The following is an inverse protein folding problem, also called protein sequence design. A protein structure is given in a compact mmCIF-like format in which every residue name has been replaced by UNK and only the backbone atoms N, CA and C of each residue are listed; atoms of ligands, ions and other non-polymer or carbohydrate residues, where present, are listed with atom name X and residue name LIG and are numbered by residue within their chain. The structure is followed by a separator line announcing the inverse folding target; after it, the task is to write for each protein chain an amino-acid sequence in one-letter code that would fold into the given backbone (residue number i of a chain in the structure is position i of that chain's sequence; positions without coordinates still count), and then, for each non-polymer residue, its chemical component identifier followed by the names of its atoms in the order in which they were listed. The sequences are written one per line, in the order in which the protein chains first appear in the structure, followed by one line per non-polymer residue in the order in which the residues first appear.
data_IF_794233042996
#
_entry.id   IF_794233042996
#
_cell.length_a   1.000
_cell.length_b   1.000
_cell.length_c   1.000
_cell.angle_alpha   90.00
_cell.angle_beta   90.00
_cell.angle_gamma   90.00
#
_symmetry.space_group_name_H-M   'P 1'
#
loop_
_entity.id
_entity.type
_entity.pdbx_description
1 polymer ?
#
# COMPACT_ATOMS: atom_id res chain seq x y z
N UNK A 1 -32.16 -36.54 -62.56
CA UNK A 1 -30.79 -36.59 -63.64
C UNK A 1 -30.19 -38.08 -62.92
N UNK A 2 -30.40 -39.05 -63.46
CA UNK A 2 -29.71 -40.84 -63.62
C UNK A 2 -30.05 -40.94 -61.96
N UNK A 3 -30.70 -42.45 -62.13
CA UNK A 3 -30.47 -43.31 -62.97
C UNK A 3 -29.64 -44.74 -62.36
N UNK A 4 -29.97 -46.25 -62.31
CA UNK A 4 -29.06 -46.86 -62.09
C UNK A 4 -29.15 -47.55 -60.77
N UNK A 5 -30.24 -48.71 -60.20
CA UNK A 5 -29.74 -50.44 -60.56
C UNK A 5 -28.64 -50.77 -59.60
N UNK A 6 -28.34 -52.49 -59.10
CA UNK A 6 -29.25 -53.37 -59.26
C UNK A 6 -28.46 -54.29 -58.79
N UNK A 7 -29.53 -55.71 -58.08
CA UNK A 7 -28.89 -56.95 -57.95
C UNK A 7 -29.66 -57.38 -56.75
N UNK A 8 -30.87 -58.60 -56.87
CA UNK A 8 -30.85 -60.28 -57.11
C UNK A 8 -30.04 -61.02 -56.24
N UNK A 9 -30.43 -61.71 -55.16
CA UNK A 9 -31.10 -63.24 -55.88
C UNK A 9 -31.75 -64.29 -54.70
N UNK A 10 -32.88 -64.42 -55.20
CA UNK A 10 -33.35 -65.65 -55.97
C UNK A 10 -32.86 -67.04 -54.88
N UNK A 11 -33.78 -68.00 -54.48
CA UNK A 11 -33.61 -69.66 -54.69
C UNK A 11 -34.97 -70.74 -53.67
N UNK A 12 -36.03 -70.45 -54.49
CA UNK A 12 -36.79 -71.92 -55.25
C UNK A 12 -36.27 -73.49 -54.53
N UNK A 13 -37.40 -73.89 -54.16
CA UNK A 13 -38.04 -74.85 -54.99
C UNK A 13 -38.65 -75.68 -53.73
N UNK A 14 -40.06 -76.19 -53.86
CA UNK A 14 -40.70 -77.61 -53.95
C UNK A 14 -41.04 -78.20 -52.89
N UNK A 15 -42.04 -78.76 -53.18
CA UNK A 15 -43.05 -79.97 -51.82
C UNK A 15 -42.60 -81.72 -52.54
N UNK A 16 -43.42 -82.67 -51.97
CA UNK A 16 -44.12 -82.99 -51.85
C UNK A 16 -45.14 -84.20 -51.05
N UNK A 17 -46.35 -84.58 -51.02
CA UNK A 17 -46.65 -85.79 -50.43
C UNK A 17 -46.50 -87.12 -51.23
N UNK A 18 -46.92 -88.08 -51.44
CA UNK A 18 -47.59 -89.36 -51.52
C UNK A 18 -47.72 -90.00 -50.32
N UNK A 19 -49.29 -91.00 -50.60
CA UNK A 19 -49.77 -91.87 -49.40
C UNK A 19 -49.62 -93.30 -49.81
N UNK A 20 -50.12 -94.23 -49.41
CA UNK A 20 -50.77 -95.39 -50.05
C UNK A 20 -49.46 -96.61 -49.55
N UNK A 21 -49.84 -98.09 -49.23
CA UNK A 21 -51.02 -98.77 -48.78
C UNK A 21 -50.40 -99.95 -48.19
N UNK A 22 -51.49 -100.73 -47.60
CA UNK A 22 -51.18 -102.54 -47.13
C UNK A 22 -49.80 -103.49 -46.77
N UNK A 23 -50.59 -104.01 -45.72
CA UNK A 23 -50.80 -105.27 -45.32
C UNK A 23 -49.41 -106.34 -44.81
N UNK A 24 -49.85 -107.37 -43.74
CA UNK A 24 -50.84 -108.02 -43.31
C UNK A 24 -50.13 -108.59 -41.94
N UNK A 25 -50.14 -109.30 -41.07
CA UNK A 25 -49.98 -110.43 -40.11
C UNK A 25 -51.16 -110.74 -39.41
N UNK A 26 -51.59 -111.98 -39.08
CA UNK A 26 -51.94 -112.75 -38.81
C UNK A 26 -51.89 -112.78 -36.83
N UNK A 27 -53.07 -113.03 -35.98
CA UNK A 27 -53.53 -113.64 -34.76
C UNK A 27 -53.09 -113.08 -33.90
N UNK A 28 -54.42 -114.02 -32.48
CA UNK A 28 -54.50 -113.46 -31.51
C UNK A 28 -55.87 -113.28 -30.66
N UNK A 29 -56.56 -114.20 -30.13
CA UNK A 29 -57.72 -114.12 -29.39
C UNK A 29 -57.56 -113.61 -27.99
N UNK A 30 -58.53 -111.99 -27.72
CA UNK A 30 -59.01 -111.85 -26.36
C UNK A 30 -60.08 -110.88 -26.19
N UNK A 31 -61.28 -111.06 -25.41
CA UNK A 31 -61.88 -110.59 -24.86
C UNK A 31 -62.55 -108.96 -24.87
N UNK A 32 -63.49 -109.09 -24.97
CA UNK A 32 -64.36 -107.78 -25.23
C UNK A 32 -64.30 -107.26 -24.01
N UNK A 33 -64.41 -105.53 -24.08
CA UNK A 33 -64.94 -104.74 -23.25
C UNK A 33 -65.62 -103.34 -23.99
N UNK A 34 -66.45 -102.96 -24.17
CA UNK A 34 -67.04 -101.70 -23.92
C UNK A 34 -67.89 -100.55 -25.39
N UNK A 35 -68.34 -101.22 -26.26
CA UNK A 35 -69.03 -100.96 -27.05
C UNK A 35 -70.35 -99.63 -26.84
N UNK A 36 -70.20 -98.66 -26.45
CA UNK A 36 -70.99 -97.48 -26.01
C UNK A 36 -71.92 -97.09 -27.29
N UNK A 37 -73.17 -97.94 -27.63
CA UNK A 37 -74.12 -97.60 -28.68
C UNK A 37 -75.04 -96.52 -28.40
N UNK A 38 -75.29 -95.54 -27.64
CA UNK A 38 -76.05 -94.60 -27.40
C UNK A 38 -75.01 -93.14 -26.87
N UNK A 39 -74.31 -92.62 -27.99
CA UNK A 39 -73.80 -91.27 -27.19
C UNK A 39 -74.44 -89.93 -26.72
N UNK A 40 -74.55 -89.53 -25.72
CA UNK A 40 -75.22 -87.94 -25.39
C UNK A 40 -73.92 -87.00 -25.17
N UNK A 41 -74.49 -85.71 -25.38
CA UNK A 41 -73.89 -85.10 -25.43
C UNK A 41 -73.06 -84.31 -23.73
N UNK A 42 -71.52 -84.16 -24.06
CA UNK A 42 -70.75 -84.34 -22.85
C UNK A 42 -70.54 -82.31 -22.82
N UNK A 43 -71.03 -82.07 -21.18
CA UNK A 43 -71.33 -81.24 -21.03
C UNK A 43 -69.98 -80.30 -20.41
N UNK A 44 -69.43 -79.51 -21.09
CA UNK A 44 -67.66 -78.70 -20.50
C UNK A 44 -67.86 -77.87 -19.32
N UNK A 45 -67.58 -78.34 -18.23
CA UNK A 45 -67.71 -77.57 -17.45
C UNK A 45 -66.57 -76.83 -16.99
N UNK A 46 -66.27 -75.48 -17.18
CA UNK A 46 -65.04 -75.08 -16.68
C UNK A 46 -64.95 -74.28 -15.27
N UNK A 47 -63.88 -74.34 -14.76
CA UNK A 47 -63.68 -73.62 -13.20
C UNK A 47 -64.46 -72.12 -13.56
N UNK A 48 -64.72 -71.71 -12.39
CA UNK A 48 -65.34 -70.32 -12.27
C UNK A 48 -64.19 -69.22 -12.49
N UNK A 49 -64.83 -68.49 -13.38
CA UNK A 49 -63.83 -66.98 -13.96
C UNK A 49 -63.11 -68.14 -15.45
N UNK A 50 -62.93 -69.26 -15.81
CA UNK A 50 -62.72 -69.73 -16.84
C UNK A 50 -63.37 -69.96 -18.10
N UNK A 51 -63.25 -69.70 -19.55
CA UNK A 51 -64.69 -69.96 -20.49
C UNK A 51 -64.03 -71.03 -21.40
N UNK A 52 -64.58 -71.77 -22.19
CA UNK A 52 -64.58 -72.91 -22.95
C UNK A 52 -63.95 -72.42 -24.08
N UNK A 53 -62.20 -72.36 -24.39
CA UNK A 53 -62.31 -72.08 -25.99
C UNK A 53 -62.12 -73.19 -26.67
N UNK A 54 -62.96 -73.18 -27.83
CA UNK A 54 -63.88 -74.65 -28.57
C UNK A 54 -62.02 -74.53 -29.69
N UNK A 55 -61.07 -73.79 -29.74
CA UNK A 55 -60.18 -73.98 -30.81
C UNK A 55 -59.02 -74.64 -29.97
N UNK A 56 -58.72 -74.25 -28.95
CA UNK A 56 -57.61 -75.05 -27.99
C UNK A 56 -58.06 -75.83 -27.21
N UNK A 57 -59.37 -76.07 -27.33
CA UNK A 57 -60.34 -77.33 -26.31
C UNK A 57 -60.24 -77.53 -24.31
N UNK A 58 -58.97 -76.21 -24.49
CA UNK A 58 -58.82 -75.51 -22.51
C UNK A 58 -60.18 -74.83 -22.16
N UNK A 59 -60.31 -74.75 -20.93
CA UNK A 59 -60.33 -73.54 -20.38
C UNK A 59 -59.71 -72.30 -20.16
N UNK A 60 -59.68 -71.03 -20.85
CA UNK A 60 -58.96 -70.14 -20.86
C UNK A 60 -59.93 -69.44 -20.22
N UNK A 61 -58.63 -68.01 -19.58
CA UNK A 61 -59.05 -67.13 -18.62
C UNK A 61 -58.04 -66.01 -19.05
N UNK A 62 -58.12 -64.87 -19.30
CA UNK A 62 -57.28 -64.20 -19.80
C UNK A 62 -56.86 -63.24 -18.68
N UNK A 63 -55.56 -63.00 -18.56
CA UNK A 63 -54.98 -62.06 -17.61
C UNK A 63 -54.46 -60.41 -18.12
N UNK A 64 -55.03 -59.99 -17.50
CA UNK A 64 -54.52 -58.44 -18.64
C UNK A 64 -53.63 -57.99 -16.93
N UNK A 65 -53.29 -56.94 -18.02
CA UNK A 65 -52.13 -56.18 -17.54
C UNK A 65 -52.02 -54.64 -17.99
N UNK A 66 -51.69 -53.71 -17.44
CA UNK A 66 -50.79 -52.40 -17.86
C UNK A 66 -49.89 -52.27 -18.73
N UNK A 67 -50.12 -51.63 -20.00
CA UNK A 67 -48.64 -51.33 -20.81
C UNK A 67 -47.91 -50.41 -19.64
N UNK A 68 -46.71 -50.79 -19.88
CA UNK A 68 -45.30 -49.98 -18.75
C UNK A 68 -44.94 -48.90 -20.03
N UNK A 69 -44.62 -47.86 -19.62
CA UNK A 69 -44.73 -46.52 -20.41
C UNK A 69 -43.07 -46.27 -19.67
N UNK A 70 -42.28 -46.41 -20.81
CA UNK A 70 -40.74 -45.66 -20.38
C UNK A 70 -40.54 -44.72 -21.40
N UNK A 71 -38.69 -44.17 -20.96
CA UNK A 71 -38.61 -43.20 -21.90
C UNK A 71 -37.42 -44.15 -22.59
N UNK A 72 -37.25 -43.41 -23.90
CA UNK A 72 -36.18 -43.98 -24.26
C UNK A 72 -34.45 -43.50 -24.43
N UNK A 73 -33.93 -44.60 -24.25
CA UNK A 73 -32.35 -44.40 -23.60
C UNK A 73 -31.85 -42.90 -24.04
N UNK A 74 -31.03 -41.97 -22.93
CA UNK A 74 -30.43 -40.66 -23.13
C UNK A 74 -32.07 -39.61 -23.01
N UNK A 75 -32.58 -40.37 -22.80
CA UNK A 75 -33.64 -39.10 -22.42
C UNK A 75 -34.41 -39.39 -20.64
N UNK A 76 -35.03 -37.78 -20.22
CA UNK A 76 -35.12 -38.11 -19.13
C UNK A 76 -36.47 -37.95 -18.47
N UNK A 77 -37.40 -38.07 -17.89
CA UNK A 77 -38.87 -38.72 -17.73
C UNK A 77 -39.32 -37.30 -16.90
N UNK A 78 -40.47 -36.50 -17.44
CA UNK A 78 -41.01 -35.34 -17.31
C UNK A 78 -42.54 -35.78 -16.49
N UNK A 79 -43.13 -34.87 -16.39
CA UNK A 79 -44.55 -34.69 -16.37
C UNK A 79 -45.52 -34.97 -17.70
N UNK A 80 -44.60 -33.85 -18.29
CA UNK A 80 -44.99 -33.55 -20.00
C UNK A 80 -44.76 -34.89 -20.53
N UNK A 81 -43.91 -35.84 -20.88
CA UNK A 81 -43.43 -36.78 -21.22
C UNK A 81 -41.87 -37.06 -21.52
N UNK A 82 -41.21 -37.53 -22.50
CA UNK A 82 -39.39 -37.82 -22.41
C UNK A 82 -38.64 -36.57 -22.89
N UNK A 83 -37.98 -36.11 -22.28
CA UNK A 83 -37.04 -34.49 -22.69
C UNK A 83 -35.50 -35.48 -22.97
N UNK A 84 -34.94 -35.00 -24.05
CA UNK A 84 -33.58 -34.85 -24.62
C UNK A 84 -33.13 -33.65 -24.05
N UNK A 85 -31.87 -33.98 -23.83
CA UNK A 85 -31.12 -32.15 -23.66
C UNK A 85 -29.71 -32.30 -24.25
N UNK A 86 -29.90 -31.04 -25.22
CA UNK A 86 -29.04 -31.19 -26.44
C UNK A 86 -27.77 -30.17 -25.88
N UNK A 87 -26.37 -30.34 -25.51
CA UNK A 87 -26.08 -29.32 -24.90
C UNK A 87 -25.01 -28.70 -25.74
N UNK A 88 -24.74 -27.60 -26.01
CA UNK A 88 -23.52 -26.97 -26.84
C UNK A 88 -22.67 -26.44 -25.94
N UNK A 89 -21.93 -25.44 -26.35
CA UNK A 89 -20.26 -24.47 -25.68
C UNK A 89 -20.91 -23.17 -25.36
N UNK A 90 -20.54 -22.50 -24.75
CA UNK A 90 -20.94 -21.32 -24.23
C UNK A 90 -20.03 -20.31 -25.11
N UNK A 91 -20.74 -19.29 -25.38
CA UNK A 91 -19.42 -18.31 -26.11
C UNK A 91 -19.25 -17.68 -25.04
N UNK A 92 -17.57 -16.47 -24.20
CA UNK A 92 -17.04 -15.96 -23.51
C UNK A 92 -17.31 -14.84 -24.81
N UNK A 93 -17.87 -13.34 -23.62
CA UNK A 93 -17.81 -12.04 -24.68
C UNK A 93 -17.66 -11.30 -23.26
N UNK A 94 -17.14 -9.80 -23.60
CA UNK A 94 -16.97 -8.75 -22.37
C UNK A 94 -17.81 -7.42 -22.87
N UNK A 95 -18.84 -7.62 -21.98
CA UNK A 95 -20.19 -6.35 -22.27
C UNK A 95 -19.06 -5.08 -21.88
N UNK A 96 -17.81 -5.16 -20.95
CA UNK A 96 -16.58 -4.38 -21.24
C UNK A 96 -15.22 -4.38 -21.26
N UNK A 97 -14.71 -3.25 -22.31
CA UNK A 97 -13.35 -4.08 -22.86
C UNK A 97 -13.10 -5.44 -23.64
N UNK A 98 -11.68 -5.75 -23.73
CA UNK A 98 -11.55 -6.89 -25.08
C UNK A 98 -11.29 -7.77 -23.72
N UNK A 99 -12.11 -9.40 -24.15
CA UNK A 99 -11.30 -10.24 -24.28
C UNK A 99 -10.14 -10.94 -24.28
N UNK A 100 -9.56 -10.85 -23.46
CA UNK A 100 -7.92 -11.73 -23.31
C UNK A 100 -7.88 -12.72 -22.76
N UNK A 101 -7.75 -14.19 -23.09
CA UNK A 101 -8.23 -15.56 -22.06
C UNK A 101 -9.34 -15.67 -21.67
N UNK A 102 -9.14 -15.69 -20.50
CA UNK A 102 -10.66 -15.90 -19.59
C UNK A 102 -10.73 -14.86 -18.55
N UNK A 103 -10.52 -13.29 -19.02
CA UNK A 103 -10.61 -12.37 -18.32
C UNK A 103 -11.02 -10.94 -19.31
N UNK A 104 -11.27 -10.46 -19.38
CA UNK A 104 -12.32 -8.89 -19.80
C UNK A 104 -11.06 -7.73 -19.09
N UNK A 105 -10.68 -6.91 -20.43
CA UNK A 105 -9.73 -6.15 -19.34
C UNK A 105 -10.48 -4.60 -20.33
N UNK A 106 -9.84 -3.21 -19.87
CA UNK A 106 -10.28 -1.99 -20.01
C UNK A 106 -9.05 -1.31 -19.48
N UNK A 107 -8.46 -0.60 -20.62
CA UNK A 107 -6.71 0.11 -20.31
C UNK A 107 -7.57 1.71 -20.27
N UNK A 108 -7.20 2.14 -18.81
CA UNK A 108 -7.65 3.78 -18.74
C UNK A 108 -6.50 4.49 -18.57
N UNK A 109 -6.66 5.70 -19.17
CA UNK A 109 -5.37 6.73 -19.01
C UNK A 109 -5.79 7.79 -18.30
N UNK A 110 -4.96 8.05 -17.78
CA UNK A 110 -4.17 9.08 -16.11
C UNK A 110 -3.51 9.91 -16.69
N UNK A 111 -3.42 11.20 -16.83
CA UNK A 111 -2.93 12.21 -16.50
C UNK A 111 -1.73 12.13 -15.49
N UNK A 112 0.04 11.97 -16.14
CA UNK A 112 1.19 12.07 -15.41
C UNK A 112 1.28 13.29 -14.49
N UNK A 113 1.18 12.53 -13.38
CA UNK A 113 1.97 13.10 -11.75
C UNK A 113 3.40 13.57 -11.93
N UNK A 114 3.85 14.58 -11.67
CA UNK A 114 5.00 14.92 -11.32
C UNK A 114 5.59 15.32 -9.77
N UNK A 115 6.70 14.88 -9.48
CA UNK A 115 7.24 14.57 -8.19
C UNK A 115 8.82 14.78 -8.21
N UNK A 116 9.18 15.50 -7.22
CA UNK A 116 10.72 15.94 -7.06
C UNK A 116 11.42 15.28 -6.49
N UNK A 117 13.06 14.73 -6.50
CA UNK A 117 13.85 14.05 -5.61
C UNK A 117 13.56 14.56 -4.19
N UNK A 118 13.55 13.96 -2.97
CA UNK A 118 13.78 14.02 -1.70
C UNK A 118 14.95 14.86 -1.37
N UNK A 119 13.89 15.95 -0.61
CA UNK A 119 15.27 17.44 -0.45
C UNK A 119 14.97 18.44 -1.10
N UNK A 120 14.72 18.10 -2.19
CA UNK A 120 13.98 19.01 -3.33
C UNK A 120 12.51 19.53 -3.07
N UNK A 121 12.12 20.57 -3.38
CA UNK A 121 10.88 21.86 -3.83
C UNK A 121 10.91 21.67 -5.01
N UNK A 122 9.50 21.78 -5.44
CA UNK A 122 8.56 22.50 -6.55
C UNK A 122 9.37 23.94 -7.00
N UNK A 123 9.57 24.39 -7.85
CA UNK A 123 9.47 26.13 -8.49
C UNK A 123 8.11 26.85 -8.10
N UNK A 124 8.35 27.84 -8.15
CA UNK A 124 7.04 28.60 -7.97
C UNK A 124 5.74 28.14 -9.31
N UNK A 125 6.31 27.80 -11.02
CA UNK A 125 5.76 27.62 -11.81
C UNK A 125 5.89 25.60 -11.98
N UNK A 126 6.05 25.22 -11.14
CA UNK A 126 6.25 24.01 -11.08
C UNK A 126 7.41 23.10 -12.25
N UNK A 127 7.88 23.82 -13.09
CA UNK A 127 8.29 23.69 -13.83
C UNK A 127 9.70 22.76 -13.87
N UNK A 128 10.71 22.98 -12.35
CA UNK A 128 11.58 22.28 -12.34
C UNK A 128 11.64 21.91 -10.55
N UNK A 129 13.02 21.55 -10.31
CA UNK A 129 12.59 20.84 -8.76
C UNK A 129 14.32 21.92 -8.18
N UNK A 130 14.04 22.33 -7.34
CA UNK A 130 15.51 23.22 -6.73
C UNK A 130 15.10 22.57 -5.02
N UNK A 131 16.57 23.01 -4.66
CA UNK A 131 17.17 22.79 -3.71
C UNK A 131 17.78 23.97 -2.88
N UNK A 132 17.81 24.75 -2.32
CA UNK A 132 18.67 25.77 -1.96
C UNK A 132 19.74 25.48 -0.72
N UNK A 133 21.07 25.51 -0.83
CA UNK A 133 22.23 25.18 0.10
C UNK A 133 23.00 26.43 0.25
N UNK A 134 23.32 26.96 1.80
CA UNK A 134 23.91 27.83 2.57
C UNK A 134 24.94 27.59 3.24
N UNK A 135 26.17 28.25 2.72
CA UNK A 135 26.81 28.43 3.42
C UNK A 135 27.16 29.95 4.25
N UNK A 136 28.64 29.31 4.81
CA UNK A 136 29.07 30.57 5.71
C UNK A 136 29.51 32.07 4.83
N UNK A 137 29.00 33.39 5.05
CA UNK A 137 29.66 34.55 5.14
C UNK A 137 31.31 34.64 4.61
N UNK A 138 32.19 34.91 3.99
CA UNK A 138 33.23 35.07 3.66
C UNK A 138 33.72 36.52 3.85
N UNK A 139 34.64 36.76 4.93
CA UNK A 139 34.90 37.98 4.99
C UNK A 139 36.62 37.55 5.04
N UNK A 140 37.13 39.16 4.39
CA UNK A 140 38.93 38.91 4.19
C UNK A 140 39.23 40.43 5.10
N UNK A 141 40.38 40.24 6.20
CA UNK A 141 40.84 41.36 6.19
C UNK A 141 41.36 42.48 5.85
N UNK A 142 41.47 43.73 5.28
CA UNK A 142 42.32 44.39 4.70
C UNK A 142 43.46 44.70 5.18
N UNK A 143 44.55 44.65 4.07
CA UNK A 143 46.22 44.81 4.38
C UNK A 143 46.10 45.63 5.83
N UNK A 144 46.77 45.26 6.59
CA UNK A 144 46.91 46.28 7.64
C UNK A 144 45.90 46.44 9.02
N UNK A 145 44.47 45.49 8.45
CA UNK A 145 43.55 45.98 9.80
C UNK A 145 43.53 44.43 10.33
N UNK A 146 43.41 44.50 11.70
CA UNK A 146 42.92 43.82 12.48
C UNK A 146 41.66 43.20 12.94
N UNK A 147 41.34 42.47 13.24
CA UNK A 147 39.68 41.91 13.66
C UNK A 147 39.17 42.04 14.98
N UNK A 148 38.28 42.79 15.20
CA UNK A 148 37.95 43.09 16.84
C UNK A 148 37.51 41.94 17.52
N UNK A 149 37.23 42.06 18.42
CA UNK A 149 37.40 40.53 19.16
C UNK A 149 35.90 40.69 19.05
N UNK A 150 35.01 41.03 18.85
CA UNK A 150 33.08 40.80 18.70
C UNK A 150 32.85 40.56 17.13
N UNK A 151 34.26 40.58 16.33
CA UNK A 151 33.92 39.56 15.00
C UNK A 151 33.09 41.22 14.17
N UNK A 152 32.57 42.19 14.72
CA UNK A 152 32.02 42.87 13.47
C UNK A 152 32.15 44.13 12.95
N UNK A 153 34.05 44.49 12.91
CA UNK A 153 34.82 45.55 12.52
C UNK A 153 36.23 45.02 12.03
N UNK A 154 36.51 45.72 11.37
CA UNK A 154 38.33 45.83 11.11
C UNK A 154 39.06 47.23 11.77
N UNK A 155 39.88 47.24 12.15
CA UNK A 155 40.32 47.94 13.37
C UNK A 155 41.82 47.96 12.73
N UNK A 156 42.55 49.30 12.71
CA UNK A 156 44.14 49.57 12.45
C UNK A 156 44.63 50.78 13.46
N UNK A 157 45.55 50.23 14.13
CA UNK A 157 46.66 51.27 15.02
C UNK A 157 47.41 52.31 13.81
N UNK A 158 46.69 53.48 14.31
CA UNK A 158 47.42 54.76 13.75
C UNK A 158 48.31 54.78 15.29
N UNK A 159 49.57 55.86 14.62
CA UNK A 159 50.06 56.07 15.40
C UNK A 159 50.63 57.52 15.21
N UNK A 160 50.57 58.27 16.59
CA UNK A 160 50.73 59.96 16.22
C UNK A 160 52.26 60.29 17.25
N UNK A 161 52.99 61.06 16.82
CA UNK A 161 54.23 61.65 17.98
C UNK A 161 53.15 62.26 19.23
N UNK A 162 54.00 62.44 20.20
CA UNK A 162 53.77 63.01 21.51
C UNK A 162 54.43 64.42 21.56
N UNK A 163 53.56 64.98 21.45
CA UNK A 163 53.18 66.62 21.88
C UNK A 163 54.49 67.33 22.98
N UNK A 164 54.63 68.02 23.32
CA UNK A 164 55.27 68.35 24.74
C UNK A 164 55.01 69.69 24.90
N UNK A 165 54.43 70.20 26.26
CA UNK A 165 53.98 71.52 26.95
C UNK A 165 54.47 71.58 27.87
N UNK A 166 54.52 72.71 28.10
CA UNK A 166 55.11 73.37 29.95
C UNK A 166 53.40 74.01 30.53
N UNK A 167 53.77 73.20 31.54
CA UNK A 167 52.04 74.28 32.73
C UNK A 167 52.42 75.38 32.72
N UNK A 168 51.21 76.24 33.22
CA UNK A 168 51.00 77.85 33.24
C UNK A 168 52.24 78.24 34.00
N UNK A 169 52.74 79.13 33.81
CA UNK A 169 53.35 80.47 33.86
C UNK A 169 55.49 79.80 34.11
N UNK A 170 55.18 78.46 33.29
CA UNK A 170 56.39 78.47 33.05
C UNK A 170 56.90 78.04 31.15
N UNK A 171 58.04 78.11 31.02
CA UNK A 171 58.28 78.44 29.98
C UNK A 171 59.68 77.53 29.45
N UNK A 172 59.88 77.15 27.87
CA UNK A 172 60.26 76.18 27.27
C UNK A 172 61.94 76.87 27.53
N UNK A 173 62.99 75.74 27.99
CA UNK A 173 63.81 75.41 28.19
C UNK A 173 64.71 74.46 27.93
N UNK A 174 65.90 74.38 27.51
CA UNK A 174 66.75 73.07 27.05
C UNK A 174 67.06 72.03 28.29
N UNK A 175 66.78 72.59 29.11
CA UNK A 175 66.24 71.89 30.97
C UNK A 175 65.49 71.18 31.17
N UNK A 176 64.03 71.85 30.13
CA UNK A 176 62.54 71.60 30.47
C UNK A 176 61.66 72.59 30.81
N UNK A 177 60.80 72.66 31.35
CA UNK A 177 59.73 73.95 31.52
C UNK A 177 60.59 74.66 33.10
N UNK A 178 61.02 76.19 32.14
CA UNK A 178 61.33 76.75 33.05
C UNK A 178 60.53 77.92 34.43
N UNK A 179 60.89 77.98 35.23
CA UNK A 179 59.75 79.36 36.34
C UNK A 179 60.63 80.10 36.73
N UNK A 180 60.75 81.19 36.81
CA UNK A 180 61.87 82.11 37.48
C UNK A 180 61.15 83.04 38.57
N UNK A 181 61.40 82.42 40.40
CA UNK A 181 60.98 83.02 40.77
C UNK A 181 61.69 84.09 41.24
N UNK A 182 61.09 85.27 41.80
CA UNK A 182 61.61 86.26 42.42
C UNK A 182 61.62 86.51 44.03
N UNK A 183 62.49 86.67 44.68
CA UNK A 183 62.30 87.49 46.11
C UNK A 183 62.83 88.74 46.70
N UNK A 184 62.57 89.28 47.66
CA UNK A 184 63.24 90.35 48.02
C UNK A 184 64.36 90.10 48.57
N UNK A 185 65.88 90.76 48.29
CA UNK A 185 66.90 91.17 49.10
C UNK A 185 67.29 91.21 50.46
N UNK A 186 67.59 90.27 50.75
CA UNK A 186 67.73 90.38 52.69
C UNK A 186 69.19 91.32 53.28
N UNK A 187 68.69 91.91 54.32
CA UNK A 187 69.70 92.91 54.47
C UNK A 187 70.66 92.21 55.10
N UNK A 188 71.94 92.72 55.30
CA UNK A 188 73.09 91.79 56.51
C UNK A 188 74.36 93.18 56.68
N UNK A 189 74.70 92.74 57.88
CA UNK A 189 75.74 93.00 58.37
C UNK A 189 77.38 92.75 57.96
N UNK A 190 78.48 93.17 57.10
CA UNK A 190 79.70 92.58 57.11
C UNK A 190 79.94 92.52 58.67
N UNK A 191 80.09 93.75 59.46
CA UNK A 191 80.49 93.78 60.33
C UNK A 191 79.19 94.50 61.53
N UNK A 192 79.17 93.73 62.75
CA UNK A 192 78.09 93.87 63.66
C UNK A 192 76.81 92.76 63.79
N UNK A 193 76.16 93.75 64.15
CA UNK A 193 74.40 92.94 63.70
C UNK A 193 73.52 94.11 62.91
N UNK A 194 72.44 93.48 62.50
CA UNK A 194 71.54 94.37 62.22
C UNK A 194 70.52 94.65 63.44
N UNK A 195 69.68 96.54 63.35
CA UNK A 195 69.42 96.72 64.24
C UNK A 195 68.62 97.50 63.17
N UNK A 196 66.90 97.61 62.98
CA UNK A 196 66.04 97.46 62.15
C UNK A 196 66.58 97.31 60.57
N UNK A 197 66.94 98.62 59.96
CA UNK A 197 67.14 98.78 58.66
C UNK A 197 68.80 98.98 58.78
N UNK A 198 69.72 99.28 59.87
CA UNK A 198 71.20 99.85 59.98
C UNK A 198 71.87 98.69 60.51
N UNK A 199 73.20 98.44 59.78
CA UNK A 199 73.68 97.91 60.65
C UNK A 199 75.08 98.51 61.79
N UNK A 200 74.73 97.99 62.94
CA UNK A 200 75.30 98.37 64.45
C UNK A 200 76.32 98.13 64.19
N UNK A 201 77.36 98.74 64.24
CA UNK A 201 78.94 97.84 64.91
C UNK A 201 78.95 98.59 66.51
N UNK A 202 79.79 98.20 67.54
CA UNK A 202 80.07 98.93 69.12
C UNK A 202 81.60 99.13 68.35
N UNK A 203 81.88 100.62 67.98
CA UNK A 203 83.25 100.87 67.86
C UNK A 203 84.36 100.89 69.15
N UNK A 204 83.69 101.62 69.92
CA UNK A 204 84.10 101.65 71.59
C UNK A 204 83.40 101.60 72.61
N UNK A 205 83.89 100.30 73.75
CA UNK A 205 83.20 99.90 74.78
C UNK A 205 84.13 100.36 76.15
N UNK A 206 83.48 100.49 77.19
CA UNK A 206 83.75 100.31 78.45
C UNK A 206 83.49 100.45 79.78
N UNK A 207 83.78 99.71 80.26
CA UNK A 207 82.52 99.60 82.08
C UNK A 207 82.99 101.06 82.37
N UNK A 208 81.39 101.56 82.90
CA UNK A 208 81.34 102.90 83.11
C UNK A 208 81.60 102.52 84.89
N UNK A 209 82.54 103.26 85.92
CA UNK A 209 82.69 103.36 87.07
C UNK A 209 81.01 104.05 87.71
N UNK A 210 80.31 104.71 87.44
CA UNK A 210 79.14 105.21 87.62
C UNK A 210 78.30 104.80 86.55
N UNK A 211 76.62 104.50 86.63
CA UNK A 211 75.55 104.41 85.73
C UNK A 211 75.84 105.82 85.12
N UNK A 212 76.32 106.35 84.86
CA UNK A 212 76.36 107.85 83.29
C UNK A 212 77.35 107.33 82.52
N UNK A 213 77.32 107.82 81.17
CA UNK A 213 77.68 107.86 79.89
C UNK A 213 78.16 108.82 79.56
N UNK A 214 79.13 108.86 79.06
CA UNK A 214 80.41 110.41 78.36
C UNK A 214 79.00 110.71 77.31
N UNK A 215 79.15 111.59 76.85
CA UNK A 215 77.98 112.38 76.10
C UNK A 215 78.32 111.60 74.78
N UNK A 216 77.51 110.48 73.68
CA UNK A 216 77.44 109.90 72.68
C UNK A 216 77.73 108.70 72.79
N UNK A 217 77.83 107.94 74.20
CA UNK A 217 77.95 106.66 74.82
C UNK A 217 76.35 106.02 75.11
N UNK A 218 75.88 104.91 74.62
CA UNK A 218 74.95 104.78 75.77
C UNK A 218 74.90 103.21 76.25
N UNK A 219 74.40 103.27 77.36
CA UNK A 219 74.66 102.04 78.34
C UNK A 219 73.85 100.93 77.79
N UNK A 220 75.01 99.99 77.56
CA UNK A 220 73.93 98.57 76.83
C UNK A 220 74.78 97.42 77.78
N UNK A 221 74.16 96.58 78.18
CA UNK A 221 74.56 95.29 79.28
C UNK A 221 75.67 95.84 80.18
N UNK A 222 75.40 96.77 80.87
CA UNK A 222 76.38 96.96 81.75
C UNK A 222 77.58 97.65 81.26
N UNK A 223 77.89 98.03 80.01
CA UNK A 223 78.71 98.95 79.52
C UNK A 223 78.19 100.30 78.62
N UNK A 224 79.03 100.91 78.75
CA UNK A 224 79.15 102.33 77.63
C UNK A 224 79.67 102.13 76.20
N UNK A 225 78.36 102.00 75.40
CA UNK A 225 79.06 101.27 73.93
C UNK A 225 79.05 102.70 73.26
N UNK A 226 79.90 103.46 72.55
CA UNK A 226 79.34 103.68 71.31
C UNK A 226 79.26 102.90 70.02
N UNK A 227 77.61 103.46 69.19
CA UNK A 227 77.47 102.56 68.51
C UNK A 227 77.58 103.42 66.77
N UNK A 228 78.00 102.72 65.90
CA UNK A 228 78.47 103.61 64.76
C UNK A 228 77.28 102.60 64.00
N UNK A 229 76.26 103.96 63.49
CA UNK A 229 75.35 102.70 61.95
C UNK A 229 76.20 103.28 60.90
N UNK A 230 75.77 102.19 60.11
CA UNK A 230 76.29 102.19 58.59
C UNK A 230 75.07 101.69 57.93
N UNK A 231 75.03 101.99 56.61
CA UNK A 231 73.85 101.42 55.55
C UNK A 231 73.86 99.98 55.22
N UNK A 232 72.67 98.86 55.61
CA UNK A 232 73.32 97.66 55.20
C UNK A 232 73.56 97.17 53.83
N UNK A 233 74.42 95.84 53.65
CA UNK A 233 74.39 95.66 52.46
C UNK A 233 73.52 94.47 51.98
N UNK A 234 73.81 94.31 51.16
CA UNK A 234 72.15 93.43 50.78
C UNK A 234 72.70 92.06 49.84
N UNK A 235 71.84 90.90 50.19
CA UNK A 235 72.46 89.23 50.07
C UNK A 235 71.15 88.97 49.68
N UNK A 236 71.39 87.68 48.60
CA UNK A 236 70.06 87.10 47.81
C UNK A 236 70.17 86.05 49.02
N UNK A 237 68.43 85.17 49.49
CA UNK A 237 68.94 84.18 49.70
C UNK A 237 68.94 82.81 49.32
N UNK A 238 69.94 81.99 50.24
CA UNK A 238 70.24 80.93 49.69
C UNK A 238 69.64 80.53 48.68
N UNK A 239 70.36 80.12 47.32
CA UNK A 239 69.64 79.47 45.71
C UNK A 239 69.14 80.53 45.10
N UNK A 240 69.45 81.54 45.30
CA UNK A 240 68.56 82.46 44.52
C UNK A 240 69.96 83.42 44.44
N UNK A 241 69.79 83.85 42.98
CA UNK A 241 71.02 84.90 42.22
C UNK A 241 70.32 86.49 42.18
N UNK A 242 71.09 87.14 42.43
CA UNK A 242 71.19 88.76 42.06
C UNK A 242 70.52 88.77 40.81
N UNK A 243 69.53 90.11 40.82
CA UNK A 243 69.05 90.50 39.11
C UNK A 243 70.07 91.92 38.35
N UNK A 244 70.50 91.63 37.00
CA UNK A 244 71.24 92.29 36.80
C UNK A 244 71.10 94.09 36.87
N UNK A 245 69.91 93.73 37.48
CA UNK A 245 69.85 95.77 37.88
C UNK A 245 69.53 95.94 39.20
N UNK A 246 70.48 95.14 39.73
CA UNK A 246 70.50 94.71 41.53
C UNK A 246 69.50 95.15 42.38
N UNK A 247 68.05 95.05 41.67
CA UNK A 247 67.13 95.28 42.31
C UNK A 247 66.38 94.75 43.14
N UNK A 248 66.44 92.67 42.90
CA UNK A 248 65.64 92.10 43.80
C UNK A 248 66.77 90.63 42.97
N UNK A 249 65.85 89.47 44.06
CA UNK A 249 66.88 88.26 43.76
C UNK A 249 65.79 87.48 42.99
N UNK A 250 66.70 86.59 42.43
CA UNK A 250 66.28 85.47 41.46
C UNK A 250 66.63 84.19 41.62
N UNK A 251 65.13 82.89 41.27
CA UNK A 251 66.03 81.80 40.95
C UNK A 251 65.19 80.90 40.06
N UNK A 252 65.64 80.29 38.99
CA UNK A 252 65.03 79.22 38.33
C UNK A 252 64.80 77.84 39.13
N UNK A 253 63.45 77.59 38.64
CA UNK A 253 63.31 76.27 39.00
C UNK A 253 62.83 75.80 37.60
N UNK A 254 63.02 74.50 37.54
CA UNK A 254 62.77 73.36 36.36
C UNK A 254 62.16 72.24 36.71
N UNK A 255 61.38 71.97 35.57
CA UNK A 255 60.72 70.58 35.72
C UNK A 255 60.14 70.32 34.42
N UNK A 256 60.38 68.93 34.38
CA UNK A 256 59.69 67.82 33.04
C UNK A 256 59.12 68.43 32.20
N UNK A 257 59.05 68.58 30.92
CA UNK A 257 57.66 68.82 30.33
C UNK A 257 56.64 67.71 30.48
N UNK A 258 55.45 68.60 30.30
CA UNK A 258 54.48 67.48 30.25
C UNK A 258 54.08 66.63 28.84
N UNK A 259 53.80 65.73 28.67
CA UNK A 259 53.60 65.02 27.62
C UNK A 259 51.72 65.21 27.60
N UNK A 260 51.39 65.37 25.98
CA UNK A 260 49.64 65.43 25.47
C UNK A 260 49.82 64.91 23.99
N UNK A 261 48.54 64.20 23.96
CA UNK A 261 48.84 63.57 22.54
C UNK A 261 47.90 64.65 21.85
N UNK A 262 48.26 64.68 19.97
CA UNK A 262 47.58 65.13 19.64
C UNK A 262 45.63 64.61 19.83
N UNK A 263 44.99 65.87 19.47
CA UNK A 263 43.49 65.74 19.30
C UNK A 263 43.08 64.41 18.74
N UNK A 264 42.45 63.54 19.09
CA UNK A 264 41.39 62.28 18.73
C UNK A 264 42.76 61.22 18.90
N UNK A 265 43.77 61.17 19.72
CA UNK A 265 44.61 60.52 20.16
C UNK A 265 44.53 59.83 21.44
N UNK A 266 45.03 59.11 22.19
CA UNK A 266 44.83 58.50 23.70
C UNK A 266 46.17 58.29 23.66
N UNK A 267 46.65 58.71 24.92
CA UNK A 267 48.46 57.90 25.34
C UNK A 267 48.09 56.54 25.62
N UNK A 268 48.80 55.45 25.28
CA UNK A 268 49.11 54.48 24.96
C UNK A 268 50.44 53.87 26.23
N UNK A 269 50.28 53.59 27.50
CA UNK A 269 51.29 53.29 28.07
C UNK A 269 52.29 52.13 28.13
N UNK A 270 51.60 51.42 27.11
CA UNK A 270 52.44 49.96 26.73
C UNK A 270 53.38 50.39 26.01
N UNK A 271 53.18 51.32 24.94
CA UNK A 271 53.61 51.48 23.61
C UNK A 271 54.61 52.67 23.60
N UNK A 272 54.55 53.87 24.85
CA UNK A 272 54.71 54.93 25.17
C UNK A 272 54.06 56.08 23.88
N UNK A 273 53.40 55.79 23.37
CA UNK A 273 53.08 56.50 21.70
C UNK A 273 51.31 56.77 21.91
N UNK A 274 51.27 58.24 21.25
CA UNK A 274 49.67 58.42 20.82
C UNK A 274 49.18 57.68 19.86
N UNK A 275 47.60 56.50 20.45
CA UNK A 275 47.34 55.73 19.48
C UNK A 275 45.84 56.32 18.98
N UNK A 276 45.53 56.08 17.38
CA UNK A 276 43.88 55.93 17.88
C UNK A 276 43.68 54.51 16.87
N UNK A 277 42.27 54.27 16.87
CA UNK A 277 41.50 53.05 16.70
C UNK A 277 40.85 54.07 14.92
N UNK A 278 41.67 53.34 13.65
CA UNK A 278 40.87 53.70 12.49
C UNK A 278 39.70 52.34 12.36
N UNK A 279 38.94 52.74 12.35
CA UNK A 279 37.84 51.51 11.99
C UNK A 279 37.02 51.21 10.35
N UNK A 280 37.08 50.06 9.72
CA UNK A 280 36.66 49.77 8.21
C UNK A 280 35.52 48.76 8.88
N UNK A 281 34.10 48.59 8.24
CA UNK A 281 33.34 47.75 8.43
C UNK A 281 33.81 46.20 7.62
N UNK A 282 33.08 45.42 7.93
CA UNK A 282 32.99 43.98 7.40
C UNK A 282 32.71 43.71 5.67
N UNK A 283 33.25 43.48 4.79
CA UNK A 283 33.22 43.34 3.75
C UNK A 283 32.69 42.24 3.65
N UNK A 284 31.77 41.59 3.62
CA UNK A 284 31.24 39.62 3.02
C UNK A 284 31.40 39.68 1.80
N UNK A 285 31.72 38.12 1.23
CA UNK A 285 31.92 37.84 0.09
C UNK A 285 31.11 36.17 0.33
N UNK A 286 31.24 35.65 -1.00
CA UNK A 286 30.50 34.37 -0.94
C UNK A 286 31.68 33.28 -2.04
N UNK A 287 31.81 32.41 -1.68
CA UNK A 287 32.76 31.45 -2.61
C UNK A 287 32.00 31.63 -4.44
N UNK A 288 32.64 31.28 -5.36
CA UNK A 288 32.30 31.17 -6.54
C UNK A 288 30.92 30.65 -6.66
N UNK A 289 29.79 30.95 -7.48
CA UNK A 289 28.69 30.32 -7.81
C UNK A 289 27.87 30.52 -6.63
N UNK A 290 28.00 31.00 -5.31
CA UNK A 290 27.38 31.63 -4.17
C UNK A 290 26.95 32.82 -4.64
N UNK A 291 25.76 33.22 -3.85
CA UNK A 291 24.69 34.49 -4.18
C UNK A 291 24.84 35.42 -2.46
N UNK A 292 25.26 35.93 -2.34
CA UNK A 292 25.14 36.38 -1.04
C UNK A 292 23.82 37.39 -0.96
N UNK A 293 23.19 36.38 0.57
CA UNK A 293 21.97 37.08 1.01
C UNK A 293 21.93 37.01 2.80
N UNK A 294 20.81 37.31 3.30
CA UNK A 294 20.91 37.99 4.47
C UNK A 294 21.21 36.86 5.36
N UNK A 295 20.70 35.57 5.11
CA UNK A 295 20.78 34.26 5.65
C UNK A 295 22.38 33.82 5.60
N UNK A 296 22.78 34.16 4.61
CA UNK A 296 24.42 33.66 4.05
C UNK A 296 24.34 34.27 2.34
N UNK A 297 25.85 32.81 2.45
CA UNK A 297 25.88 32.58 0.99
C UNK A 297 25.07 31.72 0.50
N UNK A 298 23.89 31.54 -0.73
CA UNK A 298 22.97 30.86 -1.38
C UNK A 298 23.35 30.46 -2.80
N UNK A 299 23.38 29.29 -2.88
CA UNK A 299 23.48 28.30 -3.97
C UNK A 299 22.09 27.75 -4.59
N UNK A 300 21.60 27.84 -5.65
CA UNK A 300 19.87 26.90 -5.79
C UNK A 300 20.61 26.16 -6.86
N UNK A 301 20.52 24.87 -6.58
CA UNK A 301 20.76 23.75 -7.59
C UNK A 301 19.30 23.06 -7.94
N UNK A 302 19.36 22.63 -9.21
CA UNK A 302 18.13 22.48 -10.18
C UNK A 302 18.31 21.23 -10.66
N UNK A 303 17.39 20.25 -10.55
CA UNK A 303 16.80 19.40 -11.08
C UNK A 303 15.81 19.12 -11.81
N UNK A 304 15.40 17.60 -12.15
CA UNK A 304 14.49 17.31 -13.30
C UNK A 304 13.40 16.72 -12.50
N UNK A 305 12.55 17.20 -12.89
CA UNK A 305 11.32 16.54 -12.21
C UNK A 305 10.73 15.09 -12.54
N UNK A 306 10.68 14.06 -11.88
CA UNK A 306 10.61 12.82 -12.24
C UNK A 306 8.56 12.59 -12.43
N UNK A 307 8.62 11.51 -13.69
CA UNK A 307 6.92 11.74 -13.41
C UNK A 307 7.01 10.38 -13.02
N UNK A 308 5.92 10.07 -12.40
CA UNK A 308 4.53 8.90 -11.46
C UNK A 308 3.89 8.71 -11.76
N UNK A 309 3.04 7.80 -11.64
CA UNK A 309 1.67 7.53 -11.77
C UNK A 309 1.10 6.87 -10.90
N UNK A 310 -0.28 7.63 -10.20
CA UNK A 310 -0.92 6.99 -8.90
C UNK A 310 -1.87 6.16 -9.10
N UNK A 311 -1.92 5.51 -10.28
CA UNK A 311 -2.36 4.56 -10.64
C UNK A 311 -1.93 3.71 -11.83
N UNK A 312 -1.57 2.77 -11.70
CA UNK A 312 -1.10 1.75 -13.03
C UNK A 312 0.46 2.17 -13.09
N UNK A 313 0.71 1.87 -14.32
CA UNK A 313 2.20 2.45 -15.12
C UNK A 313 2.24 3.32 -15.66
N UNK A 314 3.74 4.08 -15.83
CA UNK A 314 3.85 4.76 -17.00
C UNK A 314 4.43 4.27 -18.53
N UNK A 315 3.32 4.33 -19.73
CA UNK A 315 3.91 3.99 -20.79
C UNK A 315 3.47 4.89 -21.41
N UNK A 316 4.05 5.30 -23.02
CA UNK A 316 4.01 6.64 -23.84
C UNK A 316 3.84 7.72 -23.14
N UNK A 317 4.32 8.03 -21.92
CA UNK A 317 4.29 9.46 -21.41
C UNK A 317 2.81 9.68 -20.90
N UNK A 318 2.38 8.34 -20.79
CA UNK A 318 0.52 8.42 -19.70
C UNK A 318 0.49 7.25 -18.90
N UNK A 319 -0.19 7.65 -18.02
CA UNK A 319 -0.34 6.69 -17.13
C UNK A 319 -1.43 5.80 -17.25
N UNK A 320 -0.83 4.46 -17.68
CA UNK A 320 -1.84 2.78 -17.70
C UNK A 320 -2.35 2.46 -16.62
N UNK A 321 -3.70 2.34 -16.75
CA UNK A 321 -3.94 1.36 -15.37
C UNK A 321 -5.03 0.18 -16.20
N UNK A 322 -4.36 -1.03 -16.09
CA UNK A 322 -5.51 -1.88 -16.72
C UNK A 322 -6.67 -2.65 -15.43
N UNK A 323 -8.02 -2.41 -15.66
CA UNK A 323 -8.83 -3.18 -15.19
C UNK A 323 -9.17 -3.98 -15.52
N UNK A 324 -9.42 -5.31 -14.84
CA UNK A 324 -9.80 -6.64 -14.93
C UNK A 324 -11.60 -6.77 -14.75
N UNK A 325 -12.17 -7.48 -15.32
CA UNK A 325 -13.63 -7.72 -15.14
C UNK A 325 -13.85 -9.04 -15.51
N UNK A 326 -14.93 -9.95 -14.71
CA UNK A 326 -15.32 -11.39 -15.65
C UNK A 326 -15.90 -11.13 -16.63
N UNK A 327 -15.65 -12.38 -17.18
CA UNK A 327 -16.18 -13.01 -18.78
C UNK A 327 -17.59 -13.12 -18.86
N UNK A 328 -18.84 -12.59 -19.30
CA UNK A 328 -19.78 -12.99 -19.43
C UNK A 328 -19.90 -13.96 -20.44
N UNK A 329 -21.24 -14.58 -20.49
CA UNK A 329 -21.34 -16.20 -21.69
C UNK A 329 -22.46 -15.45 -22.35
N UNK A 330 -22.90 -16.23 -23.58
CA UNK A 330 -24.16 -16.06 -24.09
C UNK A 330 -24.20 -17.49 -24.47
N UNK A 331 -25.50 -17.67 -25.16
CA UNK A 331 -25.69 -18.97 -25.79
C UNK A 331 -26.58 -18.72 -27.27
N UNK A 332 -25.96 -19.84 -28.14
CA UNK A 332 -26.91 -19.71 -29.19
C UNK A 332 -27.97 -19.54 -28.96
N UNK A 333 -28.42 -18.87 -30.47
CA UNK A 333 -29.99 -19.03 -30.54
C UNK A 333 -30.86 -20.44 -30.36
N UNK A 334 -31.46 -19.67 -29.51
CA UNK A 334 -32.28 -21.42 -29.44
C UNK A 334 -31.99 -22.23 -28.08
N UNK A 335 -30.83 -22.01 -27.53
CA UNK A 335 -29.97 -22.60 -26.60
C UNK A 335 -30.41 -21.86 -24.92
N UNK A 336 -30.49 -22.04 -23.77
CA UNK A 336 -30.61 -21.33 -22.71
C UNK A 336 -29.18 -22.13 -21.69
N UNK A 337 -28.66 -21.01 -20.58
CA UNK A 337 -28.24 -21.25 -20.05
C UNK A 337 -28.42 -22.18 -18.70
N UNK A 338 -28.03 -23.20 -18.61
CA UNK A 338 -27.84 -24.04 -17.54
C UNK A 338 -28.22 -23.03 -15.76
N UNK A 339 -28.60 -23.70 -14.85
CA UNK A 339 -28.60 -22.96 -13.64
C UNK A 339 -27.27 -22.84 -12.86
N UNK A 340 -26.23 -23.17 -13.20
CA UNK A 340 -25.01 -23.66 -13.35
C UNK A 340 -23.80 -22.84 -13.48
N UNK A 341 -24.39 -22.18 -14.63
CA UNK A 341 -23.86 -21.29 -15.57
C UNK A 341 -22.91 -22.00 -16.49
N UNK A 342 -22.91 -23.16 -16.63
CA UNK A 342 -21.75 -23.90 -17.36
C UNK A 342 -21.96 -24.05 -18.36
N UNK A 343 -22.79 -24.62 -19.07
CA UNK A 343 -23.44 -24.89 -20.56
C UNK A 343 -24.39 -24.15 -21.02
N UNK A 344 -25.01 -24.18 -22.01
CA UNK A 344 -26.09 -23.94 -22.53
C UNK A 344 -26.73 -25.12 -22.96
N UNK A 345 -28.29 -25.35 -23.10
CA UNK A 345 -29.03 -26.55 -23.63
C UNK A 345 -30.08 -25.82 -24.07
N UNK A 346 -30.54 -26.64 -25.08
CA UNK A 346 -31.83 -26.89 -25.87
C UNK A 346 -32.93 -28.58 -25.44
N UNK A 347 -33.62 -28.39 -25.55
CA UNK A 347 -34.49 -29.09 -24.94
C UNK A 347 -35.44 -29.96 -26.09
N UNK A 348 -36.06 -31.41 -26.55
CA UNK A 348 -36.55 -31.63 -27.04
C UNK A 348 -37.22 -32.65 -26.48
N UNK A 349 -38.77 -32.19 -26.83
CA UNK A 349 -39.96 -33.05 -26.30
C UNK A 349 -39.84 -34.46 -27.25
N UNK A 350 -40.14 -35.61 -26.19
CA UNK A 350 -40.35 -36.80 -26.66
C UNK A 350 -41.47 -37.49 -25.86
N UNK A 351 -42.31 -38.36 -26.78
CA UNK A 351 -43.57 -39.36 -26.34
C UNK A 351 -42.99 -40.34 -25.69
N UNK A 352 -43.96 -40.84 -24.60
CA UNK A 352 -43.43 -41.96 -24.39
C UNK A 352 -43.37 -43.42 -25.29
N UNK A 353 -42.49 -44.07 -24.85
CA UNK A 353 -42.21 -45.24 -25.55
C UNK A 353 -43.19 -46.58 -24.55
N UNK A 354 -43.81 -47.42 -25.01
CA UNK A 354 -44.51 -48.63 -24.45
C UNK A 354 -44.14 -50.04 -24.94
N UNK A 355 -44.43 -51.12 -23.44
CA UNK A 355 -44.15 -52.41 -23.74
C UNK A 355 -45.27 -53.25 -22.89
N UNK A 356 -44.96 -54.21 -23.30
CA UNK A 356 -45.72 -55.36 -21.94
C UNK A 356 -45.16 -55.48 -21.08
N UNK A 357 -45.44 -56.22 -19.63
CA UNK A 357 -44.41 -56.92 -18.77
C UNK A 357 -44.22 -58.37 -19.30
N UNK A 358 -43.13 -58.68 -19.03
CA UNK A 358 -42.66 -60.00 -19.86
C UNK A 358 -43.53 -61.29 -19.53
N UNK A 359 -43.68 -62.21 -20.66
CA UNK A 359 -45.10 -63.10 -20.68
C UNK A 359 -46.41 -62.28 -21.31
N UNK A 360 -46.52 -61.52 -21.69
CA UNK A 360 -47.65 -61.02 -22.09
C UNK A 360 -47.46 -60.17 -23.53
N UNK A 361 -48.98 -59.98 -24.13
CA UNK A 361 -49.05 -60.07 -25.85
C UNK A 361 -49.69 -58.31 -25.95
N UNK A 362 -49.38 -57.56 -26.72
CA UNK A 362 -49.91 -56.13 -27.01
C UNK A 362 -51.40 -57.14 -27.75
N UNK A 363 -52.46 -56.22 -27.28
CA UNK A 363 -53.99 -56.20 -27.49
C UNK A 363 -53.58 -55.07 -28.63
N UNK A 364 -53.64 -54.85 -30.07
CA UNK A 364 -53.87 -53.56 -30.41
C UNK A 364 -54.48 -52.70 -30.39
N UNK A 365 -55.49 -53.61 -30.07
CA UNK A 365 -57.31 -52.40 -30.28
C UNK A 365 -57.70 -51.48 -28.76
N UNK A 366 -56.82 -52.20 -28.04
CA UNK A 366 -57.12 -51.26 -26.78
C UNK A 366 -56.20 -50.57 -25.69
N UNK A 367 -54.95 -50.89 -26.25
CA UNK A 367 -53.45 -50.84 -25.48
C UNK A 367 -53.23 -51.72 -24.08
N UNK A 368 -53.81 -52.44 -24.08
CA UNK A 368 -53.79 -54.09 -23.27
C UNK A 368 -53.06 -55.11 -23.37
N UNK A 369 -52.31 -55.09 -22.04
CA UNK A 369 -51.30 -56.49 -22.59
C UNK A 369 -52.65 -57.73 -21.81
N UNK A 370 -52.38 -58.58 -22.40
CA UNK A 370 -52.60 -59.88 -22.29
C UNK A 370 -52.31 -61.22 -22.24
N UNK A 371 -52.39 -62.04 -21.32
CA UNK A 371 -52.09 -63.62 -20.90
C UNK A 371 -52.62 -64.53 -21.06
N UNK A 372 -52.94 -65.09 -21.73
CA UNK A 372 -53.80 -66.36 -21.88
C UNK A 372 -53.78 -67.27 -20.63
N UNK A 373 -54.61 -67.64 -19.53
CA UNK A 373 -54.25 -68.76 -18.74
C UNK A 373 -55.10 -70.08 -18.69
N UNK A 374 -54.21 -71.26 -18.73
CA UNK A 374 -55.48 -72.27 -19.23
C UNK A 374 -55.48 -73.32 -17.85
N UNK A 375 -56.62 -73.62 -18.23
CA UNK A 375 -57.14 -74.84 -16.56
C UNK A 375 -57.72 -76.21 -17.79
N UNK A 376 -57.39 -77.09 -16.95
CA UNK A 376 -58.17 -78.58 -17.03
C UNK A 376 -59.43 -78.25 -17.50
N UNK A 377 -60.40 -78.97 -18.21
CA UNK A 377 -61.94 -78.85 -18.42
C UNK A 377 -62.61 -79.95 -17.97
N UNK A 378 -63.73 -79.68 -16.87
CA UNK A 378 -64.28 -80.85 -16.53
C UNK A 378 -65.19 -81.53 -17.32
N UNK A 379 -65.78 -82.37 -17.53
CA UNK A 379 -66.80 -83.22 -17.91
C UNK A 379 -67.94 -83.56 -17.18
N UNK A 380 -68.66 -83.54 -17.65
CA UNK A 380 -70.60 -84.05 -17.36
C UNK A 380 -71.05 -84.49 -18.51
N UNK A 381 -71.88 -85.30 -17.93
CA UNK A 381 -73.20 -85.69 -18.20
C UNK A 381 -74.49 -85.44 -17.92
N UNK A 382 -75.09 -85.20 -18.77
CA UNK A 382 -76.67 -85.10 -18.32
C UNK A 382 -77.52 -85.71 -18.03
N UNK A 383 -77.33 -87.10 -19.08
CA UNK A 383 -77.71 -88.64 -18.79
C UNK A 383 -76.44 -89.40 -19.65
N UNK A 384 -76.85 -90.57 -18.46
CA UNK A 384 -75.68 -91.65 -19.24
C UNK A 384 -74.53 -91.37 -17.95
N UNK A 385 -73.44 -92.76 -17.76
CA UNK A 385 -72.40 -92.54 -17.30
C UNK A 385 -71.45 -92.10 -18.43
N UNK A 386 -70.35 -90.86 -17.78
CA UNK A 386 -69.32 -90.51 -18.21
C UNK A 386 -68.05 -91.59 -18.64
N UNK A 387 -67.87 -91.65 -19.82
CA UNK A 387 -66.67 -92.89 -20.21
C UNK A 387 -65.81 -92.48 -21.06
N UNK A 388 -64.77 -92.40 -21.16
CA UNK A 388 -63.23 -92.05 -21.81
C UNK A 388 -63.02 -92.84 -23.06
N UNK A 389 -63.68 -92.90 -24.25
CA UNK A 389 -63.31 -93.77 -25.43
C UNK A 389 -62.01 -93.16 -25.49
N UNK A 390 -61.61 -94.37 -27.08
CA UNK A 390 -60.15 -93.72 -27.20
C UNK A 390 -60.89 -92.91 -28.70
N UNK A 391 -60.31 -91.79 -28.83
CA UNK A 391 -60.54 -90.91 -30.45
C UNK A 391 -59.45 -91.77 -30.78
N UNK A 392 -60.04 -92.53 -31.90
CA UNK A 392 -58.96 -92.97 -32.63
C UNK A 392 -58.03 -92.36 -34.06
N UNK A 393 -56.94 -93.12 -33.20
CA UNK A 393 -55.57 -92.18 -34.14
C UNK A 393 -54.45 -91.45 -33.42
N UNK A 394 -55.17 -91.04 -31.65
CA UNK A 394 -54.79 -89.46 -31.41
C UNK A 394 -54.13 -90.69 -29.90
N UNK A 395 -54.34 -91.43 -28.98
CA UNK A 395 -53.73 -91.88 -28.08
C UNK A 395 -54.64 -90.65 -26.91
N UNK A 396 -55.29 -89.90 -27.15
CA UNK A 396 -55.93 -89.33 -25.86
C UNK A 396 -57.62 -89.58 -26.41
N UNK A 397 -58.07 -89.94 -24.85
CA UNK A 397 -59.44 -90.38 -24.85
C UNK A 397 -60.30 -89.47 -24.65
N UNK A 398 -61.05 -89.15 -25.88
CA UNK A 398 -62.40 -88.40 -25.38
C UNK A 398 -63.34 -88.66 -24.71
N UNK A 399 -63.56 -88.02 -23.73
CA UNK A 399 -64.84 -87.98 -22.88
C UNK A 399 -66.43 -88.27 -23.54
N UNK A 400 -67.21 -88.96 -23.47
CA UNK A 400 -68.52 -89.38 -24.07
C UNK A 400 -69.15 -89.51 -22.89
N UNK A 401 -70.98 -89.39 -22.79
CA UNK A 401 -71.13 -89.99 -21.95
C UNK A 401 -72.75 -91.05 -22.58
N UNK A 402 -72.30 -92.25 -22.22
CA UNK A 402 -73.22 -93.50 -22.55
C UNK A 402 -73.80 -94.06 -21.45
N UNK A 403 -75.06 -94.47 -22.21
CA UNK A 403 -76.63 -94.64 -21.68
C UNK A 403 -76.77 -96.29 -22.05
N UNK A 404 -77.20 -97.23 -20.90
CA UNK A 404 -77.81 -98.53 -20.69
C UNK A 404 -78.99 -99.05 -20.84
N UNK A 405 -79.83 -99.90 -21.66
CA UNK A 405 -81.12 -99.86 -21.39
C UNK A 405 -81.12 -101.41 -21.06
N UNK A 406 -82.05 -102.30 -20.24
CA UNK A 406 -82.07 -103.92 -20.16
C UNK A 406 -83.39 -104.21 -20.10
N UNK A 407 -83.85 -105.02 -20.97
CA UNK A 407 -85.42 -105.45 -21.15
C UNK A 407 -85.19 -106.97 -21.17
N UNK A 408 -85.90 -108.04 -20.33
CA UNK A 408 -86.48 -109.38 -20.16
C UNK A 408 -87.38 -109.55 -20.88
N UNK A 409 -87.71 -110.59 -21.99
CA UNK A 409 -88.74 -111.04 -22.58
C UNK A 409 -88.76 -112.95 -22.34
N UNK A 410 -90.11 -113.50 -21.99
CA UNK A 410 -90.05 -115.21 -21.58
C UNK A 410 -90.69 -115.57 -22.96
N UNK A 411 -90.76 -116.63 -22.94
CA UNK A 411 -91.29 -118.16 -23.50
C UNK A 411 -90.95 -119.39 -24.04
N UNK A 412 -91.60 -120.82 -23.30
CA UNK A 412 -90.96 -122.01 -23.30
C UNK A 412 -91.00 -123.37 -24.60
N UNK A 413 -90.75 -124.46 -23.98
CA UNK A 413 -91.89 -125.73 -24.17
C UNK A 413 -90.84 -126.99 -24.32
N UNK A 414 -91.11 -127.65 -23.41
CA UNK A 414 -91.38 -129.24 -23.56
C UNK A 414 -90.35 -130.16 -23.99
N UNK A 415 -90.52 -131.47 -23.06
CA UNK A 415 -90.82 -132.60 -23.30
C UNK A 415 -89.72 -133.80 -23.65
N UNK A 416 -89.23 -134.95 -22.96
CA UNK A 416 -89.65 -136.41 -23.01
C UNK A 416 -89.26 -136.76 -21.88
N UNK A 417 -89.87 -138.12 -21.42
CA UNK A 417 -88.96 -139.10 -20.48
C UNK A 417 -88.45 -140.18 -20.56
N UNK A 418 -87.93 -140.39 -19.95
CA UNK A 418 -87.63 -142.29 -19.07
C UNK A 418 -87.57 -142.34 -17.89
#
# INVERSE_FOLDING_TARGET
MTVFALCASALLLLACVPAAVAQSGYGGYGSTHGVCEKKADVRYECPYGFEFDADSHKCVKYDYQDIKYYCPQGTKKTAAGCVKYVYEEKTPYCKHGKLDGHRCFVYEYYPVEYQCPYGYGFTADKAKCYADKYEDKLYKCPYGYELTNDKNKYFKYIYADLEYYCPAHSYESPKGCKTTTHEEKVPYCKHGYLEGHKCVKVIDSYKPYYPKCKAGYTLHDGKCVKKAYYEADYKCPSGYSLTSDYSKCWADKYQDKKIKCPYGFKFDDETHKCIKYDYADLKYYCPAHFKLTPKGCKTTKYEAKSPYCKHGYLEGGKCVAKKTYDVDYECKYGYKLTDDGSKCYASKKLSYKYKCPYGYELLEADKKCVKPIYSKVAYKCAKGKLTFIDAEHSGKKTPVCCIYDYHNFGGGSNSYHH
#
